data_IF_582229785940
#
_entry.id   IF_582229785940
#
_cell.length_a   1.000
_cell.length_b   1.000
_cell.length_c   1.000
_cell.angle_alpha   90.00
_cell.angle_beta   90.00
_cell.angle_gamma   90.00
#
_symmetry.space_group_name_H-M   'P 1'
#
loop_
_entity.id
_entity.type
_entity.pdbx_description
1 polymer ?
#
# COMPACT_ATOMS: atom_id res chain seq x y z
N UNK A 1 1.55 27.55 18.37
CA UNK A 1 1.09 28.39 17.12
C UNK A 1 2.46 27.95 16.33
N UNK A 2 2.68 27.59 15.58
CA UNK A 2 3.96 27.18 14.53
C UNK A 2 2.87 27.62 13.06
N UNK A 3 3.58 28.37 12.71
CA UNK A 3 3.32 29.42 11.85
C UNK A 3 3.18 28.69 10.81
N UNK A 4 2.47 28.15 9.73
CA UNK A 4 2.49 27.68 7.81
C UNK A 4 2.81 28.79 7.13
N UNK A 5 4.10 28.36 6.48
CA UNK A 5 4.66 28.93 5.58
C UNK A 5 4.20 28.56 4.86
N UNK A 6 3.36 29.56 3.52
CA UNK A 6 2.69 28.98 2.61
C UNK A 6 3.87 28.63 1.18
N UNK A 7 4.10 27.39 1.52
CA UNK A 7 5.17 26.66 0.20
C UNK A 7 4.19 26.26 -0.39
N UNK A 8 4.18 26.17 -2.20
CA UNK A 8 3.61 25.39 -2.62
C UNK A 8 4.17 23.56 -2.92
N UNK A 9 4.70 23.50 -1.59
CA UNK A 9 5.64 22.15 -1.22
C UNK A 9 4.61 21.81 0.15
N UNK A 10 3.51 20.69 -0.09
CA UNK A 10 3.47 20.28 1.29
C UNK A 10 4.36 19.08 1.56
N UNK A 11 5.48 20.02 2.35
CA UNK A 11 6.28 18.91 3.29
C UNK A 11 5.76 18.20 4.03
N UNK A 12 4.84 18.50 4.79
CA UNK A 12 3.98 17.37 5.72
C UNK A 12 2.96 16.85 5.47
N UNK A 13 3.05 15.97 4.45
CA UNK A 13 1.73 15.31 4.01
C UNK A 13 1.78 13.97 4.78
N UNK A 14 1.27 13.81 6.34
CA UNK A 14 0.83 13.15 7.21
C UNK A 14 -0.10 13.04 7.58
N UNK A 15 -0.17 11.92 6.48
CA UNK A 15 -2.08 11.54 6.38
C UNK A 15 -1.95 10.73 7.53
N UNK A 16 -3.00 11.48 8.59
CA UNK A 16 -3.28 10.24 9.67
C UNK A 16 -4.27 8.92 9.10
N UNK A 17 -3.69 8.04 9.20
CA UNK A 17 -4.40 6.44 9.11
C UNK A 17 -5.31 6.59 9.78
N UNK A 18 -6.45 6.79 9.07
CA UNK A 18 -8.22 6.95 9.38
C UNK A 18 -8.44 5.70 9.52
N UNK A 19 -8.47 5.60 11.18
CA UNK A 19 -8.71 4.13 11.92
C UNK A 19 -10.02 3.42 11.66
N UNK A 20 -10.30 2.45 11.16
CA UNK A 20 -11.49 2.14 10.96
C UNK A 20 -12.62 2.29 12.19
N UNK A 21 -14.13 2.57 11.73
CA UNK A 21 -14.77 2.38 12.31
C UNK A 21 -15.50 2.04 13.19
N UNK A 22 -15.24 2.16 14.56
CA UNK A 22 -15.38 0.59 15.67
C UNK A 22 -16.71 -0.43 15.03
N UNK A 23 -17.88 0.29 14.82
CA UNK A 23 -18.75 -0.61 13.65
C UNK A 23 -18.66 -1.52 12.47
N UNK A 24 -17.64 -1.10 11.74
CA UNK A 24 -17.00 -1.74 10.79
C UNK A 24 -16.18 -2.68 11.18
N UNK A 25 -15.56 -2.24 11.95
CA UNK A 25 -14.39 -3.70 13.18
C UNK A 25 -15.23 -4.46 13.07
N UNK A 26 -16.33 -4.34 14.44
CA UNK A 26 -17.33 -5.65 14.69
C UNK A 26 -18.17 -6.18 13.21
N UNK A 27 -18.38 -5.70 12.44
CA UNK A 27 -19.07 -6.07 11.39
C UNK A 27 -18.20 -7.35 10.41
N UNK A 28 -17.11 -6.71 10.44
CA UNK A 28 -15.88 -7.60 9.40
C UNK A 28 -15.32 -9.01 10.80
N UNK A 29 -15.39 -8.53 11.63
CA UNK A 29 -15.52 -9.85 12.60
C UNK A 29 -16.29 -10.97 12.99
N UNK A 30 -17.52 -10.42 12.92
CA UNK A 30 -19.01 -11.18 12.62
C UNK A 30 -19.49 -11.89 11.47
N UNK A 31 -18.74 -11.47 10.26
CA UNK A 31 -18.47 -12.34 9.22
C UNK A 31 -17.65 -13.42 8.89
N UNK A 32 -16.18 -12.90 9.67
CA UNK A 32 -15.20 -14.06 9.61
C UNK A 32 -15.47 -15.00 10.55
N UNK A 33 -16.19 -15.05 11.83
CA UNK A 33 -16.93 -15.97 12.25
C UNK A 33 -18.07 -16.82 11.93
N UNK A 34 -18.74 -15.94 11.34
CA UNK A 34 -20.02 -16.56 10.53
C UNK A 34 -19.67 -17.56 9.48
N UNK A 35 -18.82 -17.23 8.66
CA UNK A 35 -17.78 -17.73 7.75
C UNK A 35 -17.25 -18.79 8.60
N UNK A 36 -16.96 -19.36 9.00
CA UNK A 36 -15.90 -20.13 9.93
C UNK A 36 -17.37 -20.98 10.75
N UNK A 37 -18.13 -20.51 11.18
CA UNK A 37 -19.26 -20.95 11.76
C UNK A 37 -20.11 -21.83 11.24
N UNK A 38 -20.54 -21.04 9.79
CA UNK A 38 -21.09 -22.50 8.16
C UNK A 38 -19.96 -22.93 7.12
N UNK A 39 -18.67 -22.77 7.13
CA UNK A 39 -18.06 -23.26 6.89
C UNK A 39 -18.16 -25.37 6.77
N UNK A 40 -18.12 -25.41 7.80
CA UNK A 40 -18.61 -26.87 7.65
C UNK A 40 -19.73 -27.68 7.28
N UNK A 41 -20.87 -26.78 7.11
CA UNK A 41 -21.74 -26.93 6.33
C UNK A 41 -21.97 -27.42 5.10
N UNK A 42 -20.73 -26.99 4.22
CA UNK A 42 -20.16 -27.25 2.87
C UNK A 42 -19.74 -29.24 3.16
N UNK A 43 -19.40 -29.79 4.25
CA UNK A 43 -18.80 -30.84 4.03
C UNK A 43 -20.12 -32.14 4.79
N UNK A 44 -21.08 -31.47 4.74
CA UNK A 44 -22.00 -32.28 6.09
C UNK A 44 -21.62 -32.65 7.37
N UNK A 45 -20.60 -31.55 8.28
CA UNK A 45 -20.44 -31.47 9.15
C UNK A 45 -21.30 -30.55 9.76
N UNK A 46 -21.47 -30.69 11.13
CA UNK A 46 -22.26 -29.84 12.04
C UNK A 46 -21.77 -28.45 12.19
N UNK A 47 -22.44 -27.38 12.60
CA UNK A 47 -21.84 -25.72 12.42
C UNK A 47 -21.18 -25.69 13.62
N UNK A 48 -20.27 -24.96 13.75
CA UNK A 48 -19.76 -24.13 14.93
C UNK A 48 -20.32 -23.49 15.96
N UNK A 49 -21.18 -24.01 16.40
CA UNK A 49 -22.01 -22.92 17.15
C UNK A 49 -21.46 -21.85 18.22
N UNK A 50 -20.43 -22.47 18.51
CA UNK A 50 -18.97 -21.65 19.41
C UNK A 50 -18.86 -20.41 18.49
N UNK A 51 -18.70 -20.32 17.31
CA UNK A 51 -18.09 -19.86 16.24
C UNK A 51 -19.43 -18.45 15.55
N UNK A 52 -20.59 -19.34 15.44
CA UNK A 52 -21.80 -18.21 15.38
C UNK A 52 -22.26 -17.17 16.74
N UNK A 53 -22.04 -18.23 18.06
CA UNK A 53 -22.22 -17.13 19.37
C UNK A 53 -21.48 -16.02 19.05
N UNK A 54 -20.04 -16.49 19.10
CA UNK A 54 -19.32 -15.30 18.84
C UNK A 54 -19.68 -14.06 17.53
N UNK A 55 -19.70 -14.72 17.07
CA UNK A 55 -20.01 -13.87 15.75
C UNK A 55 -21.64 -12.84 15.78
N UNK A 56 -22.43 -13.52 16.62
CA UNK A 56 -23.41 -12.60 17.25
C UNK A 56 -23.34 -11.80 18.07
N UNK A 57 -22.64 -12.48 19.15
CA UNK A 57 -22.06 -10.95 20.18
C UNK A 57 -20.74 -9.96 19.33
N UNK A 58 -20.27 -10.25 17.92
CA UNK A 58 -19.51 -8.85 18.23
C UNK A 58 -20.35 -8.33 17.07
N UNK A 59 -21.51 -8.84 16.26
CA UNK A 59 -23.09 -8.49 15.48
C UNK A 59 -23.45 -7.05 16.58
N UNK A 60 -24.26 -8.06 18.05
CA UNK A 60 -25.08 -7.41 18.53
C UNK A 60 -24.22 -6.05 19.56
N UNK A 61 -22.57 -5.80 19.87
CA UNK A 61 -21.95 -5.10 20.37
C UNK A 61 -21.51 -3.77 19.45
N UNK A 62 -21.20 -4.60 18.09
CA UNK A 62 -21.14 -3.17 16.72
C UNK A 62 -22.40 -2.17 16.43
N UNK A 63 -24.02 -2.41 16.64
CA UNK A 63 -24.95 -2.27 16.55
C UNK A 63 -25.53 -1.48 18.07
N UNK A 64 -25.19 -2.10 19.12
CA UNK A 64 -25.73 -1.67 20.36
C UNK A 64 -24.83 -0.72 21.47
N UNK A 65 -23.81 -1.26 21.42
CA UNK A 65 -22.41 -1.02 22.41
C UNK A 65 -21.27 -0.66 21.56
N UNK A 66 -20.81 -0.19 20.12
CA UNK A 66 -19.75 0.38 19.82
C UNK A 66 -18.48 1.05 20.72
N UNK A 67 -18.73 1.95 21.52
CA UNK A 67 -17.85 2.39 22.32
C UNK A 67 -17.11 1.27 22.90
N UNK A 68 -17.19 -0.09 23.62
CA UNK A 68 -16.90 -1.28 23.85
C UNK A 68 -15.89 -1.83 23.14
N UNK A 69 -16.13 -1.56 21.69
CA UNK A 69 -15.07 -2.46 20.67
C UNK A 69 -14.08 -1.54 20.34
N UNK A 70 -14.28 -0.24 20.77
CA UNK A 70 -12.86 0.84 20.95
C UNK A 70 -11.22 0.16 20.74
N UNK A 71 -10.79 0.03 22.39
CA UNK A 71 -9.98 -0.54 22.76
C UNK A 71 -9.32 -1.54 21.92
N UNK A 72 -10.28 -2.42 21.53
CA UNK A 72 -9.85 -3.55 20.45
C UNK A 72 -10.02 -3.56 19.24
N UNK A 73 -10.45 -2.43 18.59
CA UNK A 73 -10.40 -1.83 17.43
C UNK A 73 -8.63 -1.24 16.93
N UNK A 74 -8.40 -0.32 18.13
CA UNK A 74 -7.28 0.43 18.20
C UNK A 74 -5.64 -0.72 18.28
N UNK A 75 -5.82 -1.80 19.38
CA UNK A 75 -5.10 -2.16 19.01
C UNK A 75 -4.87 -3.18 18.04
N UNK A 76 -6.10 -3.65 17.16
CA UNK A 76 -5.93 -4.23 16.25
C UNK A 76 -5.29 -3.58 14.79
N UNK A 77 -5.83 -2.21 15.43
CA UNK A 77 -5.28 -1.33 13.84
C UNK A 77 -4.26 -0.87 13.99
N UNK A 78 -3.42 -1.00 15.43
CA UNK A 78 -2.11 -1.50 15.98
C UNK A 78 -0.96 -2.34 15.06
N UNK A 79 -1.86 -3.59 15.45
CA UNK A 79 -1.16 -4.55 15.07
C UNK A 79 -1.17 -4.26 13.46
N UNK A 80 -2.24 -4.12 12.65
CA UNK A 80 -2.27 -4.21 11.08
C UNK A 80 -1.06 -3.37 10.63
N UNK A 81 -0.19 -2.16 11.41
CA UNK A 81 0.72 -0.90 10.92
C UNK A 81 1.56 -1.43 11.51
N UNK A 82 2.06 -2.37 12.28
CA UNK A 82 3.11 -2.79 12.44
C UNK A 82 3.57 -4.08 11.69
N UNK A 83 2.36 -4.50 11.11
CA UNK A 83 2.00 -6.00 10.21
C UNK A 83 2.99 -4.86 8.95
N UNK A 84 1.64 -4.42 8.66
CA UNK A 84 2.23 -3.27 7.08
C UNK A 84 4.20 -3.20 7.19
N UNK A 85 4.10 -2.45 8.00
CA UNK A 85 5.78 -1.98 8.00
C UNK A 85 6.77 -3.33 7.68
N UNK A 86 6.46 -4.48 8.00
CA UNK A 86 6.94 -5.44 7.86
C UNK A 86 6.43 -6.35 5.83
N UNK A 87 5.83 -5.95 5.95
CA UNK A 87 5.06 -6.74 4.70
C UNK A 87 4.69 -5.90 3.75
N UNK A 88 5.04 -4.42 3.91
CA UNK A 88 5.57 -3.43 2.97
C UNK A 88 6.59 -4.09 2.01
N UNK A 89 7.77 -3.46 2.82
CA UNK A 89 9.21 -3.67 2.54
C UNK A 89 9.30 -4.98 1.66
N UNK A 90 8.73 -5.96 2.26
CA UNK A 90 9.07 -7.44 1.71
C UNK A 90 8.21 -8.11 0.34
N UNK A 91 6.86 -7.70 0.06
CA UNK A 91 6.56 -7.26 -0.86
C UNK A 91 6.97 -6.27 -1.98
N UNK A 92 7.54 -5.66 -1.74
CA UNK A 92 8.32 -4.31 -2.46
C UNK A 92 9.86 -5.04 -3.44
N UNK A 93 10.13 -5.81 -2.09
CA UNK A 93 11.97 -6.96 -2.14
C UNK A 93 11.48 -7.40 -3.04
N UNK A 94 9.99 -8.53 -3.35
CA UNK A 94 9.69 -9.42 -3.59
C UNK A 94 9.23 -9.27 -4.86
N UNK A 95 8.92 -7.99 -5.23
CA UNK A 95 8.75 -7.00 -6.70
C UNK A 95 10.08 -7.14 -7.40
N UNK A 96 10.90 -6.51 -6.42
CA UNK A 96 12.08 -5.96 -6.95
C UNK A 96 12.95 -7.39 -8.01
N UNK A 97 12.57 -8.18 -7.11
CA UNK A 97 13.62 -9.31 -7.70
C UNK A 97 12.94 -10.55 -8.39
N UNK A 98 11.33 -10.70 -8.37
CA UNK A 98 10.95 -11.35 -9.01
C UNK A 98 10.54 -10.69 -10.26
N UNK A 99 10.11 -9.34 -10.56
CA UNK A 99 9.87 -8.34 -11.52
C UNK A 99 11.05 -7.75 -12.37
N UNK A 100 11.58 -7.05 -11.54
CA UNK A 100 12.01 -5.53 -11.81
C UNK A 100 13.96 -6.48 -12.28
N UNK A 101 14.25 -7.17 -11.25
CA UNK A 101 15.44 -7.39 -11.74
C UNK A 101 16.14 -8.59 -12.43
N UNK A 102 14.80 -9.64 -13.02
CA UNK A 102 14.76 -10.53 -13.98
C UNK A 102 14.35 -9.62 -15.21
N UNK A 103 13.77 -8.46 -15.55
CA UNK A 103 13.48 -7.76 -16.86
C UNK A 103 14.75 -6.85 -17.11
N UNK A 104 15.59 -6.38 -15.92
CA UNK A 104 16.58 -5.92 -16.42
C UNK A 104 18.09 -6.80 -16.34
N UNK A 105 17.88 -7.86 -16.24
CA UNK A 105 18.50 -9.33 -16.40
C UNK A 105 18.40 -9.71 -17.93
N UNK A 106 17.38 -9.93 -18.40
CA UNK A 106 16.86 -10.05 -19.67
C UNK A 106 17.21 -9.18 -20.51
N UNK A 107 17.06 -7.57 -20.07
CA UNK A 107 17.92 -6.39 -21.62
C UNK A 107 19.12 -6.46 -21.25
N UNK A 108 19.54 -7.02 -20.57
CA UNK A 108 20.97 -7.01 -20.13
C UNK A 108 21.69 -8.08 -21.17
N UNK A 109 21.02 -9.15 -21.33
CA UNK A 109 21.52 -10.09 -22.07
C UNK A 109 20.94 -9.98 -23.77
N UNK A 110 19.66 -9.06 -23.70
CA UNK A 110 19.55 -8.88 -25.15
C UNK A 110 20.56 -7.66 -25.94
N UNK A 111 21.25 -7.13 -25.08
CA UNK A 111 22.02 -6.09 -25.64
C UNK A 111 21.42 -4.74 -25.07
N UNK A 112 20.50 -4.83 -24.75
CA UNK A 112 19.92 -3.41 -24.51
C UNK A 112 20.09 -2.82 -22.85
N UNK A 113 21.18 -1.70 -23.72
CA UNK A 113 21.71 -0.59 -22.57
C UNK A 113 21.15 0.74 -22.81
N UNK A 114 20.01 0.96 -22.02
CA UNK A 114 19.43 2.64 -21.93
C UNK A 114 20.12 3.58 -21.37
N UNK A 115 20.99 3.37 -20.85
CA UNK A 115 21.94 4.27 -20.35
C UNK A 115 23.61 3.35 -20.60
N UNK A 116 24.49 4.69 -21.35
CA UNK A 116 25.73 4.62 -21.68
C UNK A 116 26.39 4.62 -20.37
N UNK A 117 26.71 3.28 -19.60
CA UNK A 117 27.30 3.13 -18.34
C UNK A 117 29.07 3.55 -18.52
N UNK A 118 29.37 3.11 -19.51
CA UNK A 118 31.24 3.22 -19.86
C UNK A 118 31.78 4.95 -20.27
N UNK A 119 32.29 4.40 -19.34
CA UNK A 119 33.42 5.73 -19.38
C UNK A 119 34.58 5.61 -20.44
N UNK A 120 34.05 6.76 -21.20
CA UNK A 120 35.63 6.88 -22.36
C UNK A 120 36.06 8.05 -22.31
N UNK A 121 36.83 7.94 -21.47
CA UNK A 121 37.72 8.96 -21.14
C UNK A 121 38.84 9.58 -22.66
N UNK A 122 38.85 8.83 -23.30
CA UNK A 122 38.81 9.53 -25.02
C UNK A 122 37.38 10.63 -25.25
N UNK A 123 36.75 10.64 -24.67
CA UNK A 123 35.08 11.33 -25.00
C UNK A 123 35.87 13.38 -24.54
N UNK A 124 35.62 14.23 -25.64
CA UNK A 124 35.71 15.63 -25.27
C UNK A 124 34.38 15.87 -24.23
N UNK A 125 33.53 15.14 -24.65
CA UNK A 125 32.20 15.54 -23.81
C UNK A 125 31.03 14.50 -23.84
N UNK A 126 30.48 14.23 -22.61
CA UNK A 126 29.04 13.06 -22.98
C UNK A 126 27.92 13.44 -23.07
N UNK A 127 27.81 15.68 -23.61
CA UNK A 127 26.63 15.95 -23.97
C UNK A 127 26.08 15.33 -25.16
N UNK A 128 24.83 15.16 -24.85
CA UNK A 128 24.53 14.14 -26.35
C UNK A 128 23.44 15.27 -26.75
N UNK A 129 24.05 15.81 -28.29
CA UNK A 129 23.76 16.76 -29.08
C UNK A 129 22.01 16.00 -29.58
N UNK A 130 21.03 17.22 -29.30
CA UNK A 130 19.79 16.45 -29.53
C UNK A 130 19.30 17.07 -31.50
N UNK A 131 19.32 16.45 -32.25
CA UNK A 131 18.81 16.88 -33.65
C UNK A 131 17.43 16.51 -33.80
N UNK A 132 16.30 16.61 -33.96
CA UNK A 132 16.11 18.67 -33.99
C UNK A 132 16.52 18.88 -32.57
N UNK A 133 16.85 20.51 -32.30
CA UNK A 133 16.87 20.64 -31.17
C UNK A 133 15.46 20.80 -30.64
N UNK A 134 15.50 20.16 -29.07
CA UNK A 134 14.16 20.24 -28.29
C UNK A 134 13.37 21.62 -28.58
N UNK A 135 12.07 21.35 -28.54
CA UNK A 135 11.03 22.22 -28.77
C UNK A 135 11.34 23.78 -28.29
N UNK A 136 10.80 24.68 -29.55
CA UNK A 136 11.16 26.16 -29.23
C UNK A 136 10.49 26.90 -28.12
N UNK A 137 11.44 27.07 -26.80
CA UNK A 137 11.43 28.11 -25.91
C UNK A 137 10.10 28.71 -25.65
N UNK A 138 9.53 28.82 -26.36
CA UNK A 138 8.35 30.03 -27.25
C UNK A 138 7.34 28.81 -26.43
N UNK A 139 7.07 27.28 -26.97
CA UNK A 139 6.29 26.44 -26.51
C UNK A 139 5.54 26.46 -24.76
N UNK A 140 5.94 26.68 -23.95
CA UNK A 140 6.24 27.30 -22.57
C UNK A 140 4.90 28.17 -21.85
N UNK A 141 4.24 28.21 -22.98
CA UNK A 141 2.64 29.37 -23.03
C UNK A 141 2.09 29.32 -21.69
N UNK A 142 2.21 28.23 -21.19
CA UNK A 142 1.14 27.55 -19.68
C UNK A 142 1.80 27.22 -18.92
N UNK A 143 2.75 27.47 -18.50
CA UNK A 143 3.34 27.16 -17.08
C UNK A 143 3.34 27.23 -16.01
N UNK A 144 2.24 27.63 -15.57
CA UNK A 144 1.45 27.61 -14.24
C UNK A 144 0.06 27.72 -14.49
#
# INVERSE_FOLDING_TARGET
MTNQQNTHERLADRREVKSSSNKNFGVVFAIVFSLIGFWPLIGSDQPRFWAIYIGAAFLGTAFFLPKALRPLNRLWTAFGLALHKVVNPLVMGLLFFMVVTPIGLLMRMLGKRTLDLQIDKSRKSYWIERDPPGPAIDGMKNQF
#
